data_IF_609475551283
#
_entry.id   IF_609475551283
#
_cell.length_a   1.000
_cell.length_b   1.000
_cell.length_c   1.000
_cell.angle_alpha   90.00
_cell.angle_beta   90.00
_cell.angle_gamma   90.00
#
_symmetry.space_group_name_H-M   'P 1'
#
loop_
_entity.id
_entity.type
_entity.pdbx_description
1 polymer ?
#
# COMPACT_ATOMS: atom_id res chain seq x y z
N UNK A 1 45.64 11.27 -9.49
CA UNK A 1 45.18 10.09 -8.97
C UNK A 1 43.89 10.35 -7.82
N UNK A 2 42.70 10.61 -8.32
CA UNK A 2 41.52 10.79 -7.28
C UNK A 2 41.31 9.25 -6.91
N UNK A 3 41.48 8.94 -5.56
CA UNK A 3 40.95 7.48 -5.42
C UNK A 3 39.14 7.94 -4.81
N UNK A 4 38.35 7.67 -5.83
CA UNK A 4 37.09 7.71 -5.00
C UNK A 4 36.80 5.86 -3.99
N UNK A 5 36.32 6.62 -2.77
CA UNK A 5 36.30 6.03 -2.03
C UNK A 5 34.87 5.80 -2.50
N UNK A 6 34.75 4.63 -2.76
CA UNK A 6 33.12 3.64 -2.48
C UNK A 6 32.40 3.60 -1.18
N UNK A 7 31.53 3.97 -1.27
CA UNK A 7 30.93 4.18 -0.04
C UNK A 7 30.25 2.77 0.07
N UNK A 8 30.46 1.86 1.90
CA UNK A 8 29.95 0.60 1.74
C UNK A 8 28.61 0.55 1.54
N UNK A 9 28.18 -0.28 0.74
CA UNK A 9 27.37 -0.95 0.85
C UNK A 9 25.96 -1.30 2.20
N UNK A 10 25.66 -1.11 2.24
CA UNK A 10 24.59 -1.77 4.14
C UNK A 10 24.60 -3.15 4.00
N UNK A 11 25.16 -3.58 5.10
CA UNK A 11 25.44 -4.35 5.30
C UNK A 11 23.89 -5.19 5.68
N UNK A 12 23.02 -6.22 4.71
CA UNK A 12 21.88 -7.12 5.25
C UNK A 12 21.71 -7.13 6.80
N UNK A 13 20.89 -6.76 7.88
CA UNK A 13 20.51 -7.44 8.86
C UNK A 13 19.98 -8.53 8.69
N UNK A 14 20.80 -9.67 8.72
CA UNK A 14 20.32 -11.00 9.12
C UNK A 14 19.88 -11.40 10.41
N UNK A 15 18.52 -11.20 11.17
CA UNK A 15 18.12 -11.89 11.57
C UNK A 15 17.92 -13.49 12.01
N UNK A 16 18.40 -13.92 13.09
CA UNK A 16 18.84 -15.22 12.78
C UNK A 16 17.22 -16.22 12.44
N UNK A 17 17.09 -16.87 12.08
CA UNK A 17 15.52 -17.87 11.99
C UNK A 17 15.20 -18.36 13.35
N UNK A 18 16.29 -18.73 14.58
CA UNK A 18 15.43 -19.31 15.61
C UNK A 18 15.12 -18.34 16.31
N UNK A 19 15.07 -17.03 16.22
CA UNK A 19 14.09 -15.33 17.01
C UNK A 19 12.74 -14.93 16.00
N UNK A 20 12.56 -15.39 14.86
CA UNK A 20 11.29 -15.12 14.27
C UNK A 20 10.35 -16.11 15.00
N UNK A 21 10.63 -17.65 15.17
CA UNK A 21 10.10 -18.11 16.06
C UNK A 21 9.84 -18.25 17.51
N UNK A 22 10.60 -17.25 18.17
CA UNK A 22 10.23 -16.61 19.24
C UNK A 22 8.46 -16.04 19.54
N UNK A 23 8.66 -15.11 18.09
CA UNK A 23 7.76 -14.27 18.04
C UNK A 23 6.58 -14.99 17.37
N UNK A 24 6.29 -16.04 17.16
CA UNK A 24 5.38 -16.78 16.17
C UNK A 24 5.26 -16.16 14.82
N UNK A 25 6.55 -15.66 14.27
CA UNK A 25 6.52 -14.86 12.60
C UNK A 25 6.99 -16.17 11.96
N UNK A 26 6.41 -16.08 10.81
CA UNK A 26 6.15 -17.06 9.27
C UNK A 26 7.02 -16.42 8.39
N UNK A 27 7.45 -16.70 7.58
CA UNK A 27 8.68 -15.92 6.73
C UNK A 27 7.34 -15.43 5.96
N UNK A 28 7.09 -14.02 5.61
CA UNK A 28 6.42 -13.14 4.53
C UNK A 28 4.88 -13.34 5.74
N UNK A 29 5.41 -12.87 6.50
CA UNK A 29 4.01 -12.88 7.35
C UNK A 29 4.04 -11.20 7.26
N UNK A 30 2.52 -10.84 7.71
CA UNK A 30 2.20 -9.28 7.55
C UNK A 30 1.04 -9.16 8.48
N UNK A 31 1.58 -8.65 9.62
CA UNK A 31 -0.03 -8.92 10.67
C UNK A 31 0.75 -7.64 11.76
N UNK A 32 -0.57 -7.65 12.29
CA UNK A 32 -0.87 -6.77 13.47
C UNK A 32 -0.23 -7.35 14.70
N UNK A 33 0.61 -6.05 15.42
CA UNK A 33 1.52 -6.38 16.69
C UNK A 33 0.16 -6.84 17.61
N UNK A 34 0.25 -7.83 18.44
CA UNK A 34 0.12 -8.22 19.70
C UNK A 34 0.64 -7.91 21.05
N UNK A 35 0.28 -8.13 21.86
CA UNK A 35 0.57 -7.76 23.30
C UNK A 35 2.50 -8.55 23.54
N UNK A 36 2.61 -9.83 22.86
CA UNK A 36 3.48 -10.48 22.96
C UNK A 36 4.80 -10.06 21.87
N UNK A 37 4.13 -9.08 20.95
CA UNK A 37 4.84 -8.20 19.94
C UNK A 37 5.32 -7.37 20.35
N UNK A 38 5.09 -6.87 21.44
CA UNK A 38 5.95 -5.34 22.25
C UNK A 38 7.45 -5.48 22.58
N UNK A 39 7.59 -6.82 23.09
CA UNK A 39 8.99 -7.14 23.29
C UNK A 39 10.02 -6.64 21.77
N UNK A 40 9.01 -7.57 20.63
CA UNK A 40 10.44 -7.65 19.73
C UNK A 40 10.62 -6.05 19.44
N UNK A 41 10.22 -4.90 19.40
CA UNK A 41 10.40 -3.65 19.11
C UNK A 41 11.13 -2.90 20.02
N UNK A 42 11.34 -3.06 21.19
CA UNK A 42 12.35 -3.13 22.04
C UNK A 42 13.47 -3.85 22.05
N UNK A 43 13.72 -5.04 21.66
CA UNK A 43 14.54 -6.25 21.30
C UNK A 43 15.24 -5.97 19.75
N UNK A 44 14.94 -5.09 19.07
CA UNK A 44 15.67 -4.37 17.54
C UNK A 44 16.14 -3.73 17.99
N UNK A 45 15.60 -2.93 18.77
CA UNK A 45 16.47 -1.03 18.91
C UNK A 45 17.59 -1.71 19.70
N UNK A 46 17.23 -2.28 20.71
CA UNK A 46 18.27 -2.53 22.05
C UNK A 46 19.54 -3.47 21.18
N UNK A 47 19.44 -4.62 20.47
CA UNK A 47 20.43 -5.51 20.30
C UNK A 47 20.69 -5.77 18.84
N UNK A 48 20.01 -4.67 17.65
CA UNK A 48 20.30 -4.17 16.46
C UNK A 48 20.52 -3.03 16.03
N UNK A 49 21.49 -2.85 14.94
CA UNK A 49 21.35 -1.75 14.38
C UNK A 49 20.18 -1.33 13.30
N UNK A 50 19.33 -0.86 13.63
CA UNK A 50 17.75 -0.66 13.23
C UNK A 50 17.83 0.26 11.99
N UNK A 51 17.82 0.62 11.13
CA UNK A 51 17.20 1.57 10.62
C UNK A 51 15.61 2.25 10.18
N UNK A 52 15.60 3.43 9.85
CA UNK A 52 14.42 4.12 9.85
C UNK A 52 13.78 4.78 8.98
N UNK A 53 12.88 4.12 8.37
CA UNK A 53 12.30 4.50 7.19
C UNK A 53 10.63 5.43 7.45
N UNK A 54 10.49 6.50 6.68
CA UNK A 54 9.08 6.68 6.59
C UNK A 54 8.49 5.49 5.67
N UNK A 55 7.12 5.10 6.11
CA UNK A 55 6.55 4.18 5.93
C UNK A 55 5.31 3.83 6.00
N UNK A 56 4.07 3.28 5.75
CA UNK A 56 2.48 3.22 5.73
C UNK A 56 2.23 3.15 4.09
N UNK A 57 1.71 2.45 4.09
CA UNK A 57 0.88 1.29 2.38
C UNK A 57 0.34 2.60 2.14
N UNK A 58 -0.49 3.55 2.14
CA UNK A 58 -0.85 4.45 1.39
C UNK A 58 0.10 5.21 1.22
N UNK A 59 0.38 6.10 2.41
CA UNK A 59 1.37 6.83 2.06
C UNK A 59 2.79 6.99 0.98
N UNK A 60 3.06 5.42 1.46
CA UNK A 60 4.47 5.41 -0.05
C UNK A 60 3.38 5.32 -0.93
N UNK A 61 2.58 4.67 -1.52
CA UNK A 61 1.49 4.62 -3.01
C UNK A 61 1.56 6.38 -3.44
N UNK A 62 1.31 6.93 -2.80
CA UNK A 62 1.10 8.64 -2.67
C UNK A 62 1.95 8.80 -3.20
N UNK A 63 2.81 8.60 -2.21
CA UNK A 63 4.81 9.36 -2.28
C UNK A 63 5.03 9.03 -4.17
N UNK A 64 4.96 7.79 -4.35
CA UNK A 64 5.40 6.92 -5.44
C UNK A 64 4.74 8.23 -7.06
N UNK A 65 3.06 7.89 -6.59
CA UNK A 65 2.28 8.60 -7.78
C UNK A 65 2.74 9.76 -7.65
N UNK A 66 2.95 10.88 -6.99
CA UNK A 66 3.83 11.97 -6.76
C UNK A 66 5.00 11.85 -7.44
N UNK A 67 5.89 11.23 -7.16
CA UNK A 67 7.20 10.97 -8.02
C UNK A 67 6.84 10.28 -9.53
N UNK A 68 6.09 10.20 -9.46
CA UNK A 68 6.07 9.64 -11.15
C UNK A 68 4.59 10.53 -11.98
N UNK A 69 4.48 11.97 -11.60
CA UNK A 69 3.72 12.28 -12.17
C UNK A 69 4.58 13.85 -11.79
N UNK A 70 5.92 13.98 -11.28
CA UNK A 70 6.57 15.08 -11.44
C UNK A 70 5.67 16.51 -11.17
N UNK A 71 5.04 16.94 -12.18
CA UNK A 71 4.15 18.20 -12.07
C UNK A 71 2.70 18.11 -12.28
N UNK A 72 1.97 18.54 -11.48
CA UNK A 72 2.22 19.42 -10.99
C UNK A 72 2.55 19.10 -9.42
N UNK A 73 3.43 19.89 -8.53
CA UNK A 73 3.62 19.24 -7.53
C UNK A 73 2.40 19.27 -6.27
N UNK A 74 1.68 18.51 -5.47
CA UNK A 74 0.46 18.54 -4.62
C UNK A 74 -0.59 18.07 -5.84
N UNK A 75 -0.32 17.36 -6.94
CA UNK A 75 -1.31 16.69 -7.36
C UNK A 75 -1.95 15.31 -6.47
N UNK A 76 -1.47 14.83 -5.96
CA UNK A 76 -1.46 13.65 -4.77
C UNK A 76 -1.65 14.53 -3.26
N UNK A 77 -2.81 14.12 -2.63
CA UNK A 77 -3.57 14.96 -1.43
C UNK A 77 -3.20 13.27 -0.62
N UNK A 78 -2.85 13.21 0.25
CA UNK A 78 -2.66 12.41 1.18
C UNK A 78 -3.89 12.44 2.79
N UNK A 79 -4.56 11.47 3.28
CA UNK A 79 -4.95 12.01 4.42
C UNK A 79 -4.48 10.68 5.78
N UNK A 80 -4.14 11.34 6.46
CA UNK A 80 -3.42 10.30 7.94
C UNK A 80 -3.46 10.12 9.17
N UNK A 81 -3.00 9.59 9.98
CA UNK A 81 -2.88 9.94 11.29
C UNK A 81 -2.10 9.42 11.92
N UNK A 82 -1.15 10.41 12.80
CA UNK A 82 0.18 10.63 13.60
C UNK A 82 -0.03 11.04 14.83
N UNK A 83 0.87 10.67 15.73
CA UNK A 83 1.14 11.11 17.40
C UNK A 83 2.00 12.42 17.22
N UNK A 84 1.54 13.32 18.37
CA UNK A 84 2.40 14.15 17.98
C UNK A 84 4.02 14.09 18.63
N UNK A 85 4.69 13.85 17.87
CA UNK A 85 5.81 13.53 18.21
C UNK A 85 7.03 13.19 16.94
N UNK A 86 8.24 12.83 17.43
CA UNK A 86 9.37 12.84 16.46
C UNK A 86 9.03 12.06 15.27
N UNK A 87 8.61 10.77 15.28
CA UNK A 87 8.15 10.09 14.23
C UNK A 87 6.65 10.79 13.14
N UNK A 88 6.02 11.49 13.82
CA UNK A 88 4.60 12.10 13.54
C UNK A 88 5.92 13.12 12.89
N UNK A 89 6.32 13.93 13.04
CA UNK A 89 7.25 14.90 12.13
C UNK A 89 8.42 14.22 11.18
N UNK A 90 8.17 13.35 11.28
CA UNK A 90 9.62 12.70 10.32
C UNK A 90 8.33 12.46 8.98
N UNK A 91 7.21 11.98 9.30
CA UNK A 91 6.56 11.66 8.32
C UNK A 91 6.21 12.84 7.43
N UNK A 92 5.33 13.95 8.80
CA UNK A 92 5.30 15.15 7.98
C UNK A 92 6.33 15.88 6.80
N UNK A 93 7.99 15.61 7.15
CA UNK A 93 8.61 16.23 6.48
C UNK A 93 8.99 15.30 5.21
N UNK A 94 8.99 14.18 5.16
CA UNK A 94 9.07 12.90 3.91
C UNK A 94 7.75 13.44 3.04
N UNK A 95 6.60 13.54 3.31
CA UNK A 95 5.54 13.66 2.07
C UNK A 95 5.79 14.82 1.96
N UNK A 96 5.99 16.31 2.18
CA UNK A 96 6.53 17.33 1.93
C UNK A 96 7.88 17.14 1.18
N UNK A 97 8.78 16.74 1.41
CA UNK A 97 10.10 16.08 0.41
C UNK A 97 9.46 15.33 -1.23
N UNK A 98 8.83 14.87 -1.00
CA UNK A 98 7.91 13.96 -1.94
C UNK A 98 6.76 14.83 -2.87
N UNK A 99 6.70 15.94 -2.20
CA UNK A 99 5.49 17.06 -3.08
C UNK A 99 4.16 16.77 -2.76
N UNK A 100 3.96 15.89 -1.81
CA UNK A 100 2.79 15.07 -1.93
C UNK A 100 1.89 16.63 -0.79
N UNK A 101 0.33 16.22 -0.87
CA UNK A 101 0.17 17.30 -0.57
C UNK A 101 -0.64 16.46 1.21
N UNK A 102 -0.08 16.34 2.05
CA UNK A 102 -0.31 15.68 3.44
C UNK A 102 -1.05 16.31 4.12
N UNK A 103 -2.03 16.01 4.88
CA UNK A 103 -3.07 16.62 6.14
C UNK A 103 -3.48 15.70 6.79
N UNK A 104 -2.69 15.63 7.86
CA UNK A 104 -2.76 14.53 9.18
C UNK A 104 -3.77 15.11 10.09
N UNK A 105 -4.51 14.01 10.36
CA UNK A 105 -5.11 13.97 11.85
C UNK A 105 -3.98 13.87 13.25
N UNK A 106 -3.78 15.04 13.75
CA UNK A 106 -2.39 15.35 14.98
C UNK A 106 -3.17 14.91 16.42
N UNK A 107 -3.00 13.50 16.74
CA UNK A 107 -3.47 13.49 18.51
C UNK A 107 -2.41 13.10 18.97
N UNK A 108 -3.07 13.22 20.47
CA UNK A 108 -2.11 12.92 21.22
C UNK A 108 -2.02 11.79 22.60
N UNK A 109 -3.03 10.64 22.12
CA UNK A 109 -3.63 9.34 22.79
C UNK A 109 -2.56 8.55 22.50
N UNK A 110 -1.81 8.45 21.70
CA UNK A 110 -0.92 7.58 21.37
C UNK A 110 0.04 8.25 20.15
N UNK A 111 1.57 7.38 19.77
CA UNK A 111 2.27 7.66 19.37
C UNK A 111 2.01 7.41 17.86
N UNK A 112 2.79 8.15 17.33
CA UNK A 112 2.62 7.51 15.69
C UNK A 112 3.14 6.01 15.69
N UNK A 113 2.29 5.31 14.62
CA UNK A 113 2.78 3.90 14.17
C UNK A 113 3.62 3.79 13.98
N UNK A 114 4.59 2.70 14.21
CA UNK A 114 5.38 1.48 13.90
C UNK A 114 5.49 0.70 13.22
N UNK A 115 6.38 0.25 12.36
CA UNK A 115 6.41 -1.26 11.63
C UNK A 115 7.75 -1.69 11.98
N UNK A 116 7.35 -3.06 12.42
CA UNK A 116 9.28 -3.95 12.65
C UNK A 116 9.04 -4.66 11.76
N UNK A 117 9.91 -4.41 11.06
CA UNK A 117 10.49 -5.31 9.53
C UNK A 117 11.64 -6.41 10.02
N UNK A 118 11.47 -7.45 9.68
CA UNK A 118 12.22 -8.85 10.19
C UNK A 118 12.09 -9.35 8.72
N UNK A 119 13.82 -9.48 8.64
CA UNK A 119 14.63 -10.17 7.30
C UNK A 119 15.22 -11.30 7.62
N UNK A 120 14.51 -12.23 7.43
CA UNK A 120 15.59 -13.66 7.29
C UNK A 120 15.75 -14.57 5.77
N UNK A 121 16.81 -14.51 5.54
CA UNK A 121 17.23 -14.66 4.36
C UNK A 121 16.63 -13.33 3.04
N UNK A 122 16.02 -14.09 2.00
CA UNK A 122 14.82 -13.97 1.22
C UNK A 122 13.49 -13.14 1.59
N UNK A 123 13.21 -13.49 2.90
CA UNK A 123 11.85 -13.40 3.52
C UNK A 123 11.86 -12.16 4.30
N UNK A 124 10.86 -11.64 4.36
CA UNK A 124 10.07 -10.11 5.26
C UNK A 124 9.18 -10.28 5.96
N UNK A 125 9.48 -10.42 7.27
CA UNK A 125 7.73 -10.33 7.70
C UNK A 125 7.70 -9.03 8.32
N UNK A 126 6.55 -8.48 8.75
CA UNK A 126 6.29 -7.55 9.12
C UNK A 126 5.24 -7.36 10.46
N UNK A 127 5.38 -6.46 11.28
CA UNK A 127 4.54 -6.47 12.42
C UNK A 127 4.08 -5.14 12.38
N UNK A 128 3.33 -5.05 12.29
CA UNK A 128 2.44 -3.33 12.03
C UNK A 128 2.27 -2.90 13.65
N UNK A 129 2.53 -1.87 14.58
CA UNK A 129 1.95 -1.66 15.64
C UNK A 129 1.08 -0.22 15.15
N UNK A 130 -0.32 0.17 14.90
CA UNK A 130 -0.86 0.41 14.02
C UNK A 130 -0.86 1.94 15.24
N UNK A 131 -1.01 2.02 16.37
CA UNK A 131 -1.09 3.17 17.57
C UNK A 131 -1.53 4.43 17.42
N UNK A 132 -1.43 5.43 16.72
CA UNK A 132 -1.90 6.50 16.58
C UNK A 132 -3.11 6.39 15.33
N UNK A 133 -2.60 5.47 14.26
CA UNK A 133 -3.16 5.09 13.02
C UNK A 133 -4.75 4.81 13.73
N UNK A 134 -4.92 4.07 14.60
CA UNK A 134 -5.96 4.00 15.28
C UNK A 134 -7.18 4.62 16.16
N UNK A 135 -6.27 6.01 16.19
CA UNK A 135 -7.36 7.08 17.06
C UNK A 135 -7.58 8.02 15.52
N UNK A 136 -7.18 7.35 14.38
CA UNK A 136 -8.16 8.30 13.52
C UNK A 136 -10.10 8.39 14.27
N UNK A 137 -10.10 9.95 14.02
CA UNK A 137 -11.86 9.98 14.06
C UNK A 137 -12.34 10.85 12.93
N UNK A 138 -13.08 10.23 12.00
CA UNK A 138 -13.81 10.77 11.02
C UNK A 138 -14.29 12.61 10.98
N UNK A 139 -15.26 12.55 12.43
CA UNK A 139 -15.79 13.64 12.72
C UNK A 139 -14.70 14.93 13.17
N UNK A 140 -13.68 14.69 12.93
CA UNK A 140 -12.43 15.46 13.39
C UNK A 140 -11.29 15.75 12.52
N UNK A 141 -11.71 14.88 11.50
CA UNK A 141 -11.00 15.11 10.71
C UNK A 141 -11.24 15.19 8.93
N UNK A 142 -11.82 14.15 8.60
CA UNK A 142 -12.58 13.71 7.04
C UNK A 142 -13.56 14.73 7.22
N UNK A 143 -14.37 14.82 8.08
CA UNK A 143 -15.73 15.64 8.29
C UNK A 143 -15.20 17.63 8.08
N UNK A 144 -14.46 17.74 8.87
CA UNK A 144 -14.21 19.46 8.40
C UNK A 144 -13.68 19.85 6.96
N UNK A 145 -14.47 20.76 6.92
CA UNK A 145 -15.07 21.33 5.33
C UNK A 145 -14.25 21.27 5.07
N UNK A 146 -12.83 22.14 5.55
CA UNK A 146 -11.36 22.08 4.70
C UNK A 146 -10.71 20.64 4.21
N UNK A 147 -11.09 19.59 4.88
CA UNK A 147 -10.82 18.61 4.43
C UNK A 147 -11.63 17.80 3.01
N UNK A 148 -13.18 17.42 3.39
CA UNK A 148 -14.16 17.51 2.77
C UNK A 148 -13.82 17.84 1.39
N UNK A 149 -13.71 19.44 1.39
CA UNK A 149 -13.54 19.68 0.17
C UNK A 149 -12.66 19.78 -0.87
N UNK A 150 -11.47 19.03 -0.58
CA UNK A 150 -10.09 18.28 -0.95
C UNK A 150 -10.63 17.32 -1.91
N UNK A 151 -11.37 16.57 -0.51
CA UNK A 151 -12.03 14.99 -1.60
C UNK A 151 -13.16 14.99 -2.48
N UNK A 152 -13.84 16.16 -2.34
CA UNK A 152 -14.85 16.65 -3.46
C UNK A 152 -13.92 16.93 -4.72
N UNK A 153 -13.20 17.57 -4.55
CA UNK A 153 -12.31 17.87 -5.91
C UNK A 153 -11.40 17.19 -6.34
N UNK A 154 -11.30 16.00 -6.14
CA UNK A 154 -10.48 14.50 -6.25
C UNK A 154 -11.21 13.89 -7.33
N UNK A 155 -10.46 13.46 -8.24
CA UNK A 155 -11.07 12.58 -9.21
C UNK A 155 -11.26 10.90 -9.03
N UNK A 156 -9.85 10.83 -8.36
CA UNK A 156 -9.34 9.92 -8.08
C UNK A 156 -9.23 9.49 -6.60
N UNK A 157 -9.77 8.43 -5.97
CA UNK A 157 -9.79 7.88 -4.56
C UNK A 157 -9.17 6.86 -4.18
N UNK A 158 -7.75 6.29 -3.83
CA UNK A 158 -7.03 5.47 -2.97
C UNK A 158 -7.15 5.08 -1.53
N UNK A 159 -7.46 3.84 -0.99
CA UNK A 159 -7.87 3.45 -0.13
C UNK A 159 -7.10 2.03 0.18
N UNK A 160 -5.82 2.34 1.03
CA UNK A 160 -5.67 1.07 1.64
C UNK A 160 -6.88 -0.08 2.78
N UNK A 161 -6.79 -1.26 2.45
CA UNK A 161 -7.54 -2.14 3.05
C UNK A 161 -7.54 -1.71 4.26
N UNK A 162 -6.16 -1.67 5.07
CA UNK A 162 -5.90 -1.64 6.37
C UNK A 162 -6.96 0.05 7.10
N UNK A 163 -6.89 0.56 5.95
CA UNK A 163 -8.13 1.44 7.19
C UNK A 163 -9.65 1.06 7.23
N UNK A 164 -9.82 0.31 6.69
CA UNK A 164 -11.26 -0.60 7.08
C UNK A 164 -11.60 -1.47 8.03
N UNK A 165 -9.60 -1.48 8.97
CA UNK A 165 -9.78 -1.84 10.30
C UNK A 165 -10.14 -0.63 11.67
N UNK A 166 -10.03 0.74 10.71
CA UNK A 166 -9.79 1.78 11.93
C UNK A 166 -11.35 2.56 11.72
N UNK A 167 -11.61 3.14 10.35
CA UNK A 167 -13.12 4.07 10.18
C UNK A 167 -13.78 3.40 8.95
N UNK A 168 -14.02 2.22 8.59
CA UNK A 168 -15.03 1.44 7.92
C UNK A 168 -16.07 2.89 7.30
N UNK A 169 -16.28 3.35 8.60
CA UNK A 169 -17.84 4.90 7.95
C UNK A 169 -16.88 5.52 6.95
N UNK A 170 -15.28 6.32 7.62
CA UNK A 170 -14.88 7.09 6.54
C UNK A 170 -14.69 6.77 4.88
N UNK A 171 -14.29 5.26 4.82
CA UNK A 171 -14.10 4.45 3.24
C UNK A 171 -15.59 4.70 3.15
N UNK A 172 -16.86 4.08 3.44
CA UNK A 172 -17.51 4.40 3.05
C UNK A 172 -18.43 5.73 2.38
N UNK A 173 -17.78 6.69 3.53
CA UNK A 173 -18.29 7.82 3.07
C UNK A 173 -17.68 8.56 1.76
N UNK A 174 -16.44 7.60 1.18
CA UNK A 174 -15.81 8.24 0.51
C UNK A 174 -16.14 7.54 -0.58
N UNK A 175 -16.47 6.21 -0.67
CA UNK A 175 -17.04 5.71 -1.59
C UNK A 175 -18.72 5.88 -1.99
N UNK A 176 -19.74 6.40 -0.97
CA UNK A 176 -20.56 6.46 -1.74
C UNK A 176 -19.87 8.02 -2.80
N UNK A 177 -19.39 8.96 -2.03
CA UNK A 177 -19.15 10.31 -2.31
C UNK A 177 -18.45 10.20 -4.18
N UNK A 178 -17.75 8.92 -4.17
CA UNK A 178 -17.35 8.63 -5.83
C UNK A 178 -18.31 8.05 -6.18
N UNK A 179 -19.20 7.03 -6.35
CA UNK A 179 -20.06 6.60 -6.83
C UNK A 179 -21.23 7.68 -7.46
N UNK A 180 -21.70 8.36 -6.29
CA UNK A 180 -22.49 9.26 -6.70
C UNK A 180 -22.36 10.45 -7.48
N UNK A 181 -21.03 11.05 -7.79
CA UNK A 181 -19.97 11.82 -8.94
C UNK A 181 -19.53 11.00 -9.96
N UNK A 182 -19.55 9.79 -10.22
CA UNK A 182 -19.10 9.18 -11.15
C UNK A 182 -17.10 9.59 -11.17
N UNK A 183 -17.05 9.43 -9.91
CA UNK A 183 -15.21 9.16 -9.61
C UNK A 183 -15.25 7.60 -9.43
N UNK A 184 -13.43 7.77 -9.72
CA UNK A 184 -12.91 6.24 -9.76
C UNK A 184 -12.37 6.12 -8.33
N UNK A 185 -12.83 5.07 -7.71
CA UNK A 185 -12.92 4.67 -6.31
C UNK A 185 -11.94 3.42 -6.12
N UNK A 186 -10.74 3.67 -5.77
CA UNK A 186 -9.99 2.19 -5.85
C UNK A 186 -9.85 1.60 -4.67
N UNK A 187 -9.03 0.74 -4.02
CA UNK A 187 -8.95 -0.46 -3.10
C UNK A 187 -8.39 -1.08 -2.98
N UNK A 188 -7.37 -1.66 -1.96
CA UNK A 188 -6.51 -2.82 -2.28
C UNK A 188 -6.73 -3.69 -0.76
N UNK A 189 -6.44 -5.03 -1.37
CA UNK A 189 -6.81 -5.55 -0.19
C UNK A 189 -5.68 -5.76 1.35
N UNK A 190 -4.36 -5.09 0.64
CA UNK A 190 -3.68 -5.31 1.65
C UNK A 190 -2.85 -6.12 2.78
N UNK A 191 -3.93 -6.76 3.26
CA UNK A 191 -3.43 -8.08 3.48
C UNK A 191 -4.40 -9.19 4.06
N UNK A 192 -4.17 -10.58 3.71
CA UNK A 192 -5.01 -11.82 4.28
C UNK A 192 -5.84 -11.44 5.61
N UNK A 193 -5.32 -10.78 6.71
CA UNK A 193 -6.14 -10.52 7.46
C UNK A 193 -6.91 -9.85 7.76
N UNK A 194 -7.54 -9.19 6.40
CA UNK A 194 -8.62 -8.12 6.39
C UNK A 194 -9.79 -8.76 5.60
N UNK A 195 -9.48 -9.91 4.75
CA UNK A 195 -10.25 -10.63 4.05
C UNK A 195 -10.94 -11.70 5.37
N UNK A 196 -10.19 -11.80 6.44
CA UNK A 196 -10.26 -13.43 7.04
C UNK A 196 -11.49 -12.34 8.43
N UNK A 197 -10.75 -11.30 8.69
CA UNK A 197 -11.28 -10.52 10.18
C UNK A 197 -12.11 -9.35 10.21
N UNK A 198 -11.97 -9.02 8.69
CA UNK A 198 -12.38 -7.47 8.23
C UNK A 198 -13.68 -7.52 6.96
N UNK A 199 -14.41 -9.34 7.12
CA UNK A 199 -14.87 -9.03 5.55
C UNK A 199 -16.34 -8.28 5.70
N UNK A 200 -16.95 -8.51 6.72
CA UNK A 200 -18.01 -7.54 6.76
C UNK A 200 -17.54 -6.08 6.11
N UNK A 201 -17.14 -5.75 6.65
CA UNK A 201 -16.79 -4.33 6.36
C UNK A 201 -16.38 -3.96 5.15
N UNK A 202 -15.14 -5.30 4.29
CA UNK A 202 -14.85 -5.05 2.92
C UNK A 202 -16.13 -5.39 2.05
N UNK A 203 -16.73 -5.87 2.12
CA UNK A 203 -17.98 -6.59 1.44
C UNK A 203 -19.14 -5.48 1.68
N UNK A 204 -19.22 -4.49 2.95
CA UNK A 204 -19.95 -3.09 2.61
C UNK A 204 -19.47 -2.52 1.65
N UNK A 205 -18.17 -2.47 1.40
CA UNK A 205 -17.77 -1.39 0.43
C UNK A 205 -17.40 -1.47 -1.07
N UNK A 206 -17.30 -3.32 -1.08
CA UNK A 206 -16.66 -3.31 -2.29
C UNK A 206 -17.46 -3.26 -3.74
N UNK A 207 -19.38 -3.22 -3.51
CA UNK A 207 -19.78 -2.82 -4.61
C UNK A 207 -19.31 -1.45 -5.23
N UNK A 208 -19.10 -0.66 -4.35
CA UNK A 208 -18.54 0.48 -4.33
C UNK A 208 -16.88 0.77 -5.36
N UNK A 209 -16.32 -0.56 -5.04
CA UNK A 209 -15.07 -0.51 -6.07
C UNK A 209 -15.38 -0.42 -7.52
N UNK A 210 -14.24 0.69 -7.91
CA UNK A 210 -13.29 0.65 -9.49
C UNK A 210 -13.03 0.02 -10.01
N UNK A 211 -12.17 -0.16 -9.03
CA UNK A 211 -10.31 -0.95 -9.42
C UNK A 211 -10.41 -1.39 -8.00
N UNK A 212 -9.64 -2.88 -8.03
CA UNK A 212 -9.37 -3.57 -7.10
C UNK A 212 -7.80 -3.86 -7.25
N UNK A 213 -7.00 -3.91 -5.85
CA UNK A 213 -5.93 -4.01 -6.37
C UNK A 213 -5.67 -5.33 -4.90
N UNK A 214 -4.56 -5.73 -5.47
CA UNK A 214 -3.98 -7.39 -4.24
C UNK A 214 -2.80 -8.40 -4.53
N UNK A 215 -2.49 -8.48 -4.01
CA UNK A 215 -1.22 -9.89 -4.25
C UNK A 215 -1.95 -10.90 -4.44
N UNK A 216 -1.07 -12.42 -4.89
CA UNK A 216 -1.48 -13.31 -5.02
C UNK A 216 -2.11 -13.99 -3.41
N UNK A 217 -1.73 -13.96 -2.66
CA UNK A 217 -1.67 -14.66 -1.24
C UNK A 217 -3.37 -13.77 -0.69
N UNK A 218 -3.53 -12.60 -0.87
CA UNK A 218 -4.73 -11.76 -0.29
C UNK A 218 -5.39 -12.18 -1.21
N UNK A 219 -5.25 -12.54 -3.03
CA UNK A 219 -6.65 -13.13 -3.65
C UNK A 219 -6.74 -14.53 -3.32
N UNK A 220 -6.15 -15.62 -2.91
CA UNK A 220 -6.30 -16.78 -2.78
C UNK A 220 -7.21 -16.59 -1.23
N UNK A 221 -6.79 -15.59 -0.30
CA UNK A 221 -7.87 -15.86 0.72
C UNK A 221 -9.03 -15.10 0.70
N UNK A 222 -9.04 -14.19 -0.18
CA UNK A 222 -10.43 -13.09 -0.61
C UNK A 222 -11.17 -14.31 -1.26
N UNK A 223 -10.81 -15.17 -2.24
CA UNK A 223 -11.37 -16.45 -2.80
C UNK A 223 -11.62 -17.51 -1.76
N UNK A 224 -11.27 -17.92 -0.59
CA UNK A 224 -11.20 -18.63 0.37
C UNK A 224 -12.73 -18.19 1.00
N UNK A 225 -12.66 -17.56 1.59
CA UNK A 225 -13.69 -16.31 2.44
C UNK A 225 -14.76 -16.12 1.84
N UNK A 226 -14.53 -15.75 0.55
CA UNK A 226 -16.09 -15.55 -0.55
C UNK A 226 -16.65 -17.02 -0.56
N UNK A 227 -16.06 -18.26 -0.47
CA UNK A 227 -16.31 -19.21 -1.01
C UNK A 227 -16.35 -19.49 -2.59
N UNK A 228 -15.13 -18.88 -2.91
CA UNK A 228 -14.64 -19.25 -4.69
C UNK A 228 -14.18 -20.78 -4.51
N UNK A 229 -14.93 -21.55 -5.44
CA UNK A 229 -14.12 -23.09 -5.64
C UNK A 229 -12.86 -22.96 -6.62
N UNK A 230 -12.40 -21.99 -5.99
CA UNK A 230 -10.83 -22.32 -7.19
C UNK A 230 -9.51 -21.60 -6.72
N UNK A 231 -8.70 -22.29 -6.70
CA UNK A 231 -7.02 -21.44 -6.60
C UNK A 231 -6.28 -20.86 -7.74
N UNK A 232 -7.39 -20.82 -8.72
CA UNK A 232 -6.50 -20.38 -9.78
C UNK A 232 -6.93 -18.82 -9.33
N UNK A 233 -5.39 -17.93 -9.77
CA UNK A 233 -5.69 -16.19 -9.85
C UNK A 233 -6.43 -15.87 -10.98
N UNK A 234 -6.69 -16.30 -12.03
CA UNK A 234 -7.39 -15.64 -13.41
C UNK A 234 -9.03 -15.84 -13.06
N UNK A 235 -9.53 -17.03 -12.62
CA UNK A 235 -10.86 -17.48 -12.30
C UNK A 235 -11.25 -16.36 -11.22
N UNK A 236 -10.59 -16.88 -10.04
CA UNK A 236 -10.55 -15.41 -8.52
C UNK A 236 -10.93 -14.25 -9.18
N UNK A 237 -9.72 -13.70 -9.90
CA UNK A 237 -10.47 -12.05 -10.61
C UNK A 237 -11.28 -11.96 -11.07
N UNK A 238 -11.44 -13.09 -12.30
CA UNK A 238 -12.87 -12.65 -12.93
C UNK A 238 -13.90 -12.97 -11.73
N UNK A 239 -14.36 -13.89 -10.43
CA UNK A 239 -15.13 -13.66 -10.05
C UNK A 239 -15.02 -12.86 -9.60
N UNK A 240 -14.00 -12.36 -8.81
CA UNK A 240 -14.37 -10.76 -8.14
C UNK A 240 -14.47 -9.96 -8.83
N UNK A 241 -13.94 -9.40 -10.24
CA UNK A 241 -14.83 -8.82 -10.81
C UNK A 241 -16.31 -8.91 -11.20
N UNK A 242 -16.99 -9.66 -11.30
CA UNK A 242 -18.13 -10.10 -11.00
C UNK A 242 -19.16 -9.65 -10.02
N UNK A 243 -18.82 -9.30 -9.03
CA UNK A 243 -19.28 -9.11 -7.85
C UNK A 243 -20.50 -7.82 -8.40
N UNK A 244 -21.46 -7.62 -7.38
CA UNK A 244 -22.21 -6.68 -7.52
C UNK A 244 -21.64 -5.12 -7.63
N UNK A 245 -22.62 -4.57 -7.98
CA UNK A 245 -21.95 -3.00 -8.14
C UNK A 245 -22.58 -2.23 -8.24
N UNK A 246 -22.30 -1.12 -7.43
CA UNK A 246 -23.97 0.18 -7.28
C UNK A 246 -23.72 1.35 -8.53
N UNK A 247 -22.53 1.66 -8.87
CA UNK A 247 -22.12 2.37 -10.38
C UNK A 247 -22.24 1.53 -11.59
N UNK A 248 -23.71 1.54 -12.07
CA UNK A 248 -23.39 0.82 -13.26
C UNK A 248 -22.61 1.70 -14.46
N UNK A 249 -22.31 2.76 -14.40
CA UNK A 249 -21.46 3.25 -15.40
C UNK A 249 -20.25 2.75 -15.76
N UNK A 250 -19.41 2.44 -14.58
CA UNK A 250 -18.35 2.10 -14.45
C UNK A 250 -18.16 0.67 -13.86
N UNK A 251 -17.36 -0.16 -15.18
CA UNK A 251 -17.18 -1.76 -14.47
C UNK A 251 -16.00 -1.75 -13.48
N UNK A 252 -16.51 -2.87 -12.38
CA UNK A 252 -14.55 -3.33 -11.72
C UNK A 252 -13.79 -3.66 -12.55
N UNK A 253 -12.77 -3.38 -12.26
CA UNK A 253 -11.35 -4.05 -12.76
C UNK A 253 -10.72 -4.52 -11.66
N UNK A 254 -10.14 -5.77 -11.45
CA UNK A 254 -9.66 -6.33 -10.50
C UNK A 254 -7.95 -6.78 -10.95
N UNK A 255 -7.03 -5.80 -10.55
CA UNK A 255 -6.09 -6.25 -10.46
C UNK A 255 -5.15 -6.81 -9.51
N UNK A 256 -4.26 -8.49 -9.99
CA UNK A 256 -3.40 -9.32 -8.74
C UNK A 256 -2.48 -8.64 -9.16
N UNK A 257 -1.27 -8.41 -8.36
CA UNK A 257 0.09 -9.38 -8.91
C UNK A 257 1.01 -10.24 -8.16
N UNK A 258 1.96 -10.70 -8.47
CA UNK A 258 2.15 -12.10 -8.04
C UNK A 258 3.92 -12.51 -8.42
N UNK A 259 4.32 -11.30 -7.66
CA UNK A 259 6.03 -11.01 -7.62
C UNK A 259 6.45 -11.19 -8.82
N UNK A 260 7.58 -12.19 -9.66
CA UNK A 260 8.21 -12.35 -10.51
C UNK A 260 7.01 -12.48 -11.65
N UNK A 261 5.52 -13.50 -11.00
CA UNK A 261 4.67 -13.90 -12.16
C UNK A 261 3.97 -12.81 -12.85
N UNK A 262 3.27 -12.80 -13.99
CA UNK A 262 2.47 -12.33 -14.32
C UNK A 262 1.55 -11.54 -13.60
N UNK A 263 1.37 -9.95 -13.87
CA UNK A 263 0.32 -9.39 -13.21
C UNK A 263 -1.20 -10.09 -13.93
N UNK A 264 -2.30 -10.41 -13.21
CA UNK A 264 -3.98 -10.10 -13.78
C UNK A 264 -4.58 -9.50 -13.81
N UNK A 265 -5.09 -9.22 -14.94
CA UNK A 265 -6.39 -7.78 -15.05
C UNK A 265 -7.08 -8.74 -15.36
N UNK A 266 -8.35 -8.60 -14.80
CA UNK A 266 -9.97 -8.92 -15.00
C UNK A 266 -11.06 -7.50 -15.59
N UNK A 267 -10.91 -7.44 -16.52
CA UNK A 267 -12.51 -6.23 -16.93
C UNK A 267 -13.52 -6.97 -17.05
N UNK A 268 -14.33 -6.42 -17.39
CA UNK A 268 -15.95 -7.04 -17.36
C UNK A 268 -15.62 -8.04 -19.12
N UNK A 269 -15.04 -7.57 -19.83
CA UNK A 269 -14.50 -8.50 -21.09
C UNK A 269 -13.91 -10.02 -21.11
N UNK A 270 -12.96 -9.60 -20.45
CA UNK A 270 -11.61 -10.65 -20.49
C UNK A 270 -10.59 -10.71 -19.30
N UNK A 271 -10.04 -11.63 -18.90
CA UNK A 271 -8.38 -11.34 -17.97
C UNK A 271 -7.52 -11.77 -19.01
N UNK A 272 -6.47 -10.48 -18.66
CA UNK A 272 -5.49 -10.10 -19.19
C UNK A 272 -4.34 -10.93 -18.66
N UNK A 273 -3.14 -11.28 -19.13
CA UNK A 273 -1.77 -11.68 -17.84
C UNK A 273 -0.74 -10.95 -18.27
N UNK A 274 0.06 -9.82 -17.92
CA UNK A 274 1.04 -8.86 -18.13
C UNK A 274 2.11 -9.36 -17.55
N UNK A 275 3.50 -9.54 -18.42
CA UNK A 275 4.44 -10.18 -17.84
C UNK A 275 4.87 -9.09 -16.95
N UNK A 276 5.79 -9.44 -16.00
CA UNK A 276 7.01 -8.45 -15.31
C UNK A 276 7.53 -8.30 -16.00
N UNK A 277 8.01 -6.78 -15.68
CA UNK A 277 9.88 -7.10 -15.92
C UNK A 277 10.39 -7.45 -15.97
N UNK A 278 11.70 -8.30 -16.33
CA UNK A 278 12.71 -8.81 -15.65
C UNK A 278 13.82 -8.20 -15.07
N UNK A 279 13.95 -8.59 -13.48
CA UNK A 279 14.81 -8.32 -12.64
C UNK A 279 16.20 -8.90 -12.48
N UNK A 280 16.86 -8.43 -12.64
CA UNK A 280 18.13 -8.75 -12.31
C UNK A 280 18.41 -9.01 -10.21
N UNK A 281 18.16 -10.72 -10.11
CA UNK A 281 18.28 -11.38 -8.93
C UNK A 281 19.28 -10.23 -7.65
N UNK A 282 20.55 -10.16 -8.47
CA UNK A 282 21.83 -9.81 -7.64
C UNK A 282 21.46 -8.13 -7.56
N UNK A 283 20.60 -7.31 -7.95
CA UNK A 283 20.01 -5.97 -7.70
C UNK A 283 19.06 -5.60 -6.73
N UNK A 284 18.38 -7.09 -6.33
CA UNK A 284 17.26 -6.78 -5.80
C UNK A 284 17.63 -6.36 -3.95
N UNK A 285 17.50 -5.43 -3.33
CA UNK A 285 17.55 -4.53 -2.16
C UNK A 285 16.51 -5.29 -1.26
N UNK A 286 15.55 -4.78 -1.47
CA UNK A 286 14.07 -4.80 -0.72
C UNK A 286 12.99 -5.15 -1.20
N UNK A 287 12.60 -6.08 -1.27
CA UNK A 287 10.29 -5.93 -1.93
C UNK A 287 9.73 -5.49 -0.95
N UNK A 288 10.04 -4.63 0.03
CA UNK A 288 8.68 -4.21 1.05
C UNK A 288 8.91 -3.01 0.01
N UNK A 289 7.00 -2.83 0.09
CA UNK A 289 6.64 -1.25 -0.52
C UNK A 289 6.65 -1.83 -2.24
N UNK A 290 6.55 -3.03 -2.92
CA UNK A 290 6.89 -3.24 -4.36
C UNK A 290 4.94 -2.95 -4.48
N UNK A 291 4.31 -3.54 -3.48
CA UNK A 291 3.03 -3.21 -3.41
C UNK A 291 2.19 -1.79 -4.02
N UNK A 292 2.78 -1.32 -2.99
CA UNK A 292 2.60 -0.02 -2.64
C UNK A 292 3.04 0.81 -3.76
N UNK A 293 4.33 0.43 -4.45
CA UNK A 293 5.14 1.26 -5.31
C UNK A 293 4.04 0.89 -7.07
N UNK A 294 4.06 -0.37 -6.93
CA UNK A 294 2.75 -0.79 -8.25
C UNK A 294 1.35 -0.08 -8.26
N UNK A 295 1.06 0.29 -7.17
CA UNK A 295 0.22 0.72 -6.84
C UNK A 295 0.03 2.67 -7.56
N UNK A 296 0.90 3.11 -6.93
CA UNK A 296 1.17 4.60 -6.92
C UNK A 296 1.54 5.00 -8.38
N UNK A 297 2.49 4.03 -8.95
CA UNK A 297 2.93 3.91 -10.43
C UNK A 297 1.88 3.59 -11.22
N UNK A 298 0.55 2.94 -10.78
CA UNK A 298 -0.49 3.09 -11.49
C UNK A 298 -1.42 3.78 -12.00
N UNK A 299 -1.59 4.47 -10.42
CA UNK A 299 -2.27 5.43 -9.96
C UNK A 299 -1.78 6.71 -10.73
N UNK A 300 -0.56 7.05 -11.29
CA UNK A 300 0.01 8.19 -11.98
C UNK A 300 -0.81 8.40 -13.05
N UNK A 301 -0.84 7.38 -13.60
CA UNK A 301 -1.02 6.97 -15.21
C UNK A 301 -2.40 7.23 -15.29
N UNK A 302 -3.11 6.59 -13.90
CA UNK A 302 -4.80 6.75 -14.33
C UNK A 302 -5.36 7.73 -13.92
N UNK A 303 -4.94 8.90 -13.39
CA UNK A 303 -5.18 10.40 -13.11
C UNK A 303 -4.85 10.92 -14.43
N UNK A 304 -4.12 10.38 -15.47
CA UNK A 304 -3.99 11.23 -17.06
C UNK A 304 -4.11 10.75 -17.63
N UNK A 305 -5.77 9.99 -17.25
CA UNK A 305 -6.90 8.98 -18.08
C UNK A 305 -5.81 8.39 -19.57
N UNK A 306 -4.67 7.69 -19.10
CA UNK A 306 -3.69 6.54 -19.83
C UNK A 306 -4.37 5.57 -19.87
N UNK A 307 -4.56 4.49 -20.92
CA UNK A 307 -5.16 2.83 -21.15
C UNK A 307 -4.56 2.32 -19.98
N UNK A 308 -5.02 1.04 -19.18
CA UNK A 308 -4.69 0.37 -18.31
C UNK A 308 -3.69 -0.11 -17.94
N UNK A 309 -3.18 -0.18 -19.95
CA UNK A 309 -1.85 -1.36 -20.38
C UNK A 309 -1.34 -0.12 -19.46
N UNK A 310 -0.60 0.28 -19.83
CA UNK A 310 0.21 1.91 -19.71
C UNK A 310 0.32 2.02 -17.93
N UNK A 311 -1.18 2.15 -17.03
CA UNK A 311 -0.71 2.07 -15.72
C UNK A 311 -0.54 0.80 -14.98
N UNK A 312 -0.80 -0.28 -15.68
CA UNK A 312 -0.09 -1.47 -15.21
C UNK A 312 1.62 -1.53 -15.92
N UNK A 313 2.10 -0.81 -16.72
CA UNK A 313 3.28 -0.55 -17.30
C UNK A 313 4.15 0.37 -15.93
N UNK A 314 3.71 1.17 -16.17
CA UNK A 314 4.15 2.37 -14.97
C UNK A 314 4.07 1.78 -13.69
N UNK A 315 3.01 1.03 -12.98
CA UNK A 315 3.71 0.20 -11.57
C UNK A 315 4.08 -1.07 -11.66
N UNK A 316 4.77 -1.29 -12.79
CA UNK A 316 5.88 -2.68 -13.17
C UNK A 316 7.44 -1.73 -13.11
N UNK A 317 7.13 -0.75 -13.41
CA UNK A 317 8.47 0.36 -13.88
C UNK A 317 9.24 0.90 -11.88
N UNK A 318 7.63 1.50 -11.53
CA UNK A 318 7.93 1.84 -9.67
C UNK A 318 8.19 1.02 -8.94
N UNK A 319 7.59 -0.25 -9.16
CA UNK A 319 8.12 -1.30 -8.75
C UNK A 319 9.50 -1.60 -8.39
N UNK A 320 9.60 -2.05 -9.60
CA UNK A 320 11.23 -1.96 -10.17
C UNK A 320 11.99 -1.11 -9.66
N UNK A 321 11.96 0.35 -9.35
CA UNK A 321 12.67 0.71 -8.92
C UNK A 321 13.15 0.74 -7.41
N UNK A 322 11.82 0.60 -6.89
CA UNK A 322 12.01 0.76 -5.00
C UNK A 322 12.72 -0.62 -4.64
N UNK A 323 12.57 -2.20 -5.61
CA UNK A 323 12.92 -2.98 -4.46
C UNK A 323 14.56 -3.20 -5.34
N UNK A 324 15.22 -2.08 -5.48
CA UNK A 324 16.20 -2.20 -5.42
C UNK A 324 16.71 -0.74 -4.99
N UNK A 325 16.05 -0.51 -3.72
CA UNK A 325 16.52 0.14 -3.11
C UNK A 325 16.32 -0.07 -1.75
N UNK A 326 16.43 0.51 -0.52
CA UNK A 326 16.42 0.40 0.73
C UNK A 326 14.64 1.29 1.35
N UNK A 327 13.70 0.70 1.36
CA UNK A 327 12.40 1.50 2.15
C UNK A 327 12.00 2.35 0.63
N UNK A 328 10.68 2.83 1.04
CA UNK A 328 9.66 3.50 0.26
C UNK A 328 11.05 4.79 -0.67
N UNK A 329 11.77 4.38 -1.34
CA UNK A 329 12.85 5.42 -2.07
C UNK A 329 12.45 5.61 -3.03
N UNK A 330 13.04 6.89 -3.99
CA UNK A 330 13.24 6.60 -5.35
C UNK A 330 13.93 7.92 -5.91
N UNK A 331 14.83 7.64 -6.82
CA UNK A 331 15.67 8.93 -7.67
C UNK A 331 14.59 10.11 -7.68
N UNK A 332 15.70 11.23 -8.17
CA UNK A 332 14.82 12.32 -8.14
C UNK A 332 13.65 12.74 -9.35
N UNK A 333 14.36 12.00 -10.75
CA UNK A 333 13.27 12.10 -11.66
C UNK A 333 12.89 10.28 -11.68
N UNK A 334 11.85 9.87 -12.64
CA UNK A 334 11.71 8.59 -12.86
C UNK A 334 11.86 9.04 -14.39
N UNK A 335 12.78 7.40 -14.70
CA UNK A 335 12.73 7.26 -16.20
C UNK A 335 11.95 6.26 -16.89
N UNK A 336 11.13 6.78 -17.36
CA UNK A 336 9.48 6.21 -17.57
C UNK A 336 9.25 6.87 -18.65
N UNK A 337 9.26 6.27 -19.98
CA UNK A 337 8.77 6.65 -21.31
C UNK A 337 7.88 6.09 -22.18
#
# INVERSE_FOLDING_TARGET
MAATEEEPKPKKLKVEAPRALRYSLKPNDQILAEDKHKELFDELVKKFKVEYHAGGSTQNSIKVAQWMIQQPHKAATFFGCIGIDRFGEILKKKAAEAHVDAHYYEQNEQTTGTCAVCITGDNRSLVANLAAANCYKKEKHLDMEKNWTLVQKASVYYIAGFFLTVSPESVLKVANHASENNRIFTLNLSAPFISQFYKESLMKVMPYVDILFGNETEAATFAREQGFETEDIKEIAKKTQALPKVNPKRQRIVIFTQGREDTIMATENEVTAFAVLDQNQEEIVDTNGAGDAFVGGFLSQLVSDKPLTECIRAGHYAASVIIRRTGCTFPEKPDFH
#
